data_IF_759542097190
#
_entry.id   IF_759542097190
#
_cell.length_a   1.000
_cell.length_b   1.000
_cell.length_c   1.000
_cell.angle_alpha   90.00
_cell.angle_beta   90.00
_cell.angle_gamma   90.00
#
_symmetry.space_group_name_H-M   'P 1'
#
loop_
_entity.id
_entity.type
_entity.pdbx_description
1 polymer ?
#
# COMPACT_ATOMS: atom_id res chain seq x y z
N UNK A 1 -16.57 -1.84 1.00
CA UNK A 1 -15.33 -1.74 1.34
C UNK A 1 -15.55 -0.92 0.21
N UNK A 2 -14.05 0.64 0.82
CA UNK A 2 -14.03 1.74 -0.14
C UNK A 2 -12.98 1.05 -0.72
N UNK A 3 -12.26 0.21 -1.13
CA UNK A 3 -10.95 0.06 -2.02
C UNK A 3 -11.79 -0.70 -3.09
N UNK A 4 -12.96 -1.55 -2.41
CA UNK A 4 -13.67 -2.18 -4.14
C UNK A 4 -14.53 -0.91 -5.30
N UNK A 5 -14.70 0.07 -4.38
CA UNK A 5 -15.61 0.67 -5.04
C UNK A 5 -14.51 1.93 -6.39
N UNK A 6 -13.39 2.11 -5.71
CA UNK A 6 -12.58 2.92 -6.28
C UNK A 6 -11.70 2.02 -7.31
N UNK A 7 -11.10 0.81 -7.20
CA UNK A 7 -10.87 -0.60 -7.71
C UNK A 7 -12.38 -0.64 -9.27
N UNK A 8 -13.35 -0.74 -9.64
CA UNK A 8 -14.30 -0.83 -9.85
C UNK A 8 -14.78 0.29 -10.59
N UNK A 9 -14.31 1.59 -9.92
CA UNK A 9 -14.79 3.52 -10.91
C UNK A 9 -13.46 3.07 -11.94
N UNK A 10 -11.86 2.78 -11.52
CA UNK A 10 -10.75 3.26 -11.97
C UNK A 10 -10.43 2.23 -13.40
N UNK A 11 -11.11 0.65 -13.02
CA UNK A 11 -10.50 -0.42 -14.16
C UNK A 11 -8.92 -0.56 -14.39
N UNK A 12 -7.95 -0.01 -13.36
CA UNK A 12 -6.51 -0.55 -13.45
C UNK A 12 -5.83 -1.32 -13.21
N UNK A 13 -5.04 -2.16 -13.61
CA UNK A 13 -3.86 -2.58 -13.25
C UNK A 13 -3.14 -2.25 -11.92
N UNK A 14 -3.53 -3.54 -10.64
CA UNK A 14 -3.43 -2.94 -9.27
C UNK A 14 -1.93 -3.30 -9.38
N UNK A 15 -0.94 -2.98 -8.41
CA UNK A 15 0.66 -2.87 -8.16
C UNK A 15 0.10 -3.25 -6.77
N UNK A 16 0.65 -4.41 -5.84
CA UNK A 16 0.42 -4.77 -4.50
C UNK A 16 1.87 -4.91 -4.01
N UNK A 17 2.34 -4.38 -3.51
CA UNK A 17 3.87 -3.75 -2.36
C UNK A 17 3.71 -4.54 -1.12
N UNK A 18 5.06 -5.53 -1.12
CA UNK A 18 5.10 -5.50 0.20
C UNK A 18 6.53 -5.35 0.94
N UNK A 19 6.80 -4.83 2.12
CA UNK A 19 7.79 -4.47 2.66
C UNK A 19 8.06 -5.42 4.16
N UNK A 20 7.15 -6.32 4.16
CA UNK A 20 7.29 -6.40 5.76
C UNK A 20 7.06 -7.92 5.14
N UNK A 21 7.62 -8.87 4.36
CA UNK A 21 7.18 -10.03 3.90
C UNK A 21 7.25 -11.08 5.23
N UNK A 22 8.02 -10.75 6.42
CA UNK A 22 7.95 -11.65 7.80
C UNK A 22 6.98 -11.57 8.54
N UNK A 23 6.56 -10.50 8.66
CA UNK A 23 5.14 -9.91 9.21
C UNK A 23 3.82 -10.54 9.03
N UNK A 24 3.71 -10.42 7.37
CA UNK A 24 3.19 -11.83 6.86
C UNK A 24 2.76 -13.34 6.74
N UNK A 25 3.62 -13.43 7.22
CA UNK A 25 4.39 -14.58 7.18
C UNK A 25 4.35 -15.33 8.85
N UNK A 26 5.15 -14.38 9.60
CA UNK A 26 5.11 -14.84 10.98
C UNK A 26 3.91 -15.03 11.60
N UNK A 27 3.02 -14.14 11.98
CA UNK A 27 2.02 -13.54 12.75
C UNK A 27 0.85 -13.85 12.36
N UNK A 28 -0.35 -13.80 12.97
CA UNK A 28 -1.66 -14.49 12.63
C UNK A 28 -2.36 -13.50 11.83
N UNK A 29 -2.47 -12.31 12.97
CA UNK A 29 -2.50 -10.71 12.39
C UNK A 29 -2.35 -10.52 10.68
N UNK A 30 -0.89 -10.71 10.43
CA UNK A 30 -0.46 -10.65 9.02
C UNK A 30 -0.90 -11.66 8.09
N UNK A 31 -1.41 -12.95 8.95
CA UNK A 31 -1.47 -13.87 7.64
C UNK A 31 -3.37 -13.73 7.02
N UNK A 32 -4.01 -13.20 8.24
CA UNK A 32 -5.60 -13.01 8.39
C UNK A 32 -5.47 -11.50 7.04
N UNK A 33 -4.83 -10.66 7.39
CA UNK A 33 -4.96 -9.60 6.48
C UNK A 33 -4.01 -9.77 5.34
N UNK A 34 -3.64 -10.68 4.81
CA UNK A 34 -3.37 -11.09 3.28
C UNK A 34 -4.16 -12.39 2.82
N UNK A 35 -4.77 -13.02 3.52
CA UNK A 35 -6.14 -13.27 3.00
C UNK A 35 -7.11 -12.62 2.40
N UNK A 36 -7.45 -11.41 3.38
CA UNK A 36 -8.32 -10.62 3.04
C UNK A 36 -8.41 -10.20 2.07
N UNK A 37 -6.83 -9.35 1.78
CA UNK A 37 -6.03 -8.75 0.54
C UNK A 37 -6.39 -9.67 -0.70
N UNK A 38 -5.68 -11.00 -0.33
CA UNK A 38 -5.82 -11.78 -1.29
C UNK A 38 -7.48 -12.14 -1.93
N UNK A 39 -8.30 -11.87 -1.30
CA UNK A 39 -9.66 -12.11 -1.73
C UNK A 39 -10.53 -11.09 -1.83
N UNK A 40 -10.06 -9.50 -1.74
CA UNK A 40 -10.44 -8.34 -2.75
C UNK A 40 -9.94 -8.74 -4.58
N UNK A 41 -8.65 -8.62 -3.77
CA UNK A 41 -7.83 -8.56 -5.27
C UNK A 41 -7.87 -9.57 -6.52
N UNK A 42 -8.90 -11.10 -6.40
CA UNK A 42 -9.18 -11.72 -7.10
C UNK A 42 -10.03 -11.35 -8.05
N UNK A 43 -10.71 -10.16 -7.83
CA UNK A 43 -11.63 -9.84 -9.11
C UNK A 43 -10.65 -8.80 -9.73
N UNK A 44 -9.69 -8.50 -9.53
CA UNK A 44 -8.98 -7.13 -9.94
C UNK A 44 -7.78 -7.64 -10.97
N UNK A 45 -7.77 -7.77 -12.12
CA UNK A 45 -5.86 -7.75 -12.67
C UNK A 45 -4.97 -7.38 -12.10
N UNK A 46 -4.24 -8.05 -10.81
CA UNK A 46 -2.82 -7.42 -9.60
C UNK A 46 -2.02 -8.55 -10.38
N UNK A 47 -0.45 -7.66 -9.55
CA UNK A 47 0.55 -7.98 -9.51
C UNK A 47 1.28 -7.96 -8.75
N UNK A 48 2.08 -9.06 -7.84
CA UNK A 48 2.61 -8.72 -6.46
C UNK A 48 4.34 -8.03 -6.69
N UNK A 49 4.60 -7.12 -5.91
CA UNK A 49 5.58 -7.10 -6.15
C UNK A 49 6.54 -6.90 -4.78
N UNK A 50 7.60 -7.27 -5.20
CA UNK A 50 8.23 -7.94 -3.32
C UNK A 50 9.85 -6.68 -3.60
N UNK A 51 9.58 -5.40 -2.55
CA UNK A 51 10.88 -4.68 -2.71
C UNK A 51 11.70 -5.15 -1.49
N UNK A 52 12.91 -5.36 -1.38
CA UNK A 52 14.23 -5.78 -0.83
C UNK A 52 14.66 -4.74 -0.25
N UNK A 53 14.16 -3.10 -0.76
CA UNK A 53 14.46 -1.90 -0.30
C UNK A 53 14.46 -1.60 1.31
N UNK A 54 15.52 -0.86 1.73
CA UNK A 54 15.46 -0.27 3.30
C UNK A 54 15.04 0.94 3.59
N UNK A 55 14.45 1.74 2.03
CA UNK A 55 13.96 2.72 2.11
C UNK A 55 12.83 2.85 1.38
N UNK A 56 11.90 2.84 1.93
CA UNK A 56 10.01 2.57 1.50
C UNK A 56 10.12 3.64 0.59
N UNK A 57 9.99 5.05 0.68
CA UNK A 57 9.84 6.29 0.39
C UNK A 57 10.24 6.26 -1.65
N UNK A 58 11.44 5.98 -1.35
CA UNK A 58 12.10 5.88 -2.75
C UNK A 58 11.80 4.97 -3.36
N UNK A 59 11.77 4.05 -2.44
CA UNK A 59 11.37 2.53 -3.34
C UNK A 59 9.75 2.92 -3.88
N UNK A 60 8.95 3.17 -3.99
CA UNK A 60 7.44 3.59 -3.63
C UNK A 60 8.23 4.63 -5.51
N UNK A 61 8.52 5.43 -4.87
CA UNK A 61 8.65 6.81 -5.75
C UNK A 61 9.45 6.36 -7.42
N UNK A 62 10.56 5.54 -7.13
CA UNK A 62 11.05 4.92 -8.41
C UNK A 62 10.13 4.05 -8.86
N UNK A 63 9.58 3.06 -8.07
CA UNK A 63 8.57 1.81 -8.91
C UNK A 63 7.20 3.01 -9.27
N UNK A 64 7.12 3.99 -9.04
CA UNK A 64 5.90 4.82 -9.53
C UNK A 64 6.08 5.14 -10.77
N UNK A 65 7.51 6.01 -10.87
CA UNK A 65 8.34 6.33 -12.13
C UNK A 65 8.51 5.63 -13.39
N UNK A 66 9.33 3.94 -12.64
CA UNK A 66 9.21 3.12 -13.34
C UNK A 66 7.90 2.55 -14.14
N UNK A 67 6.81 2.23 -13.58
CA UNK A 67 5.78 2.26 -13.99
C UNK A 67 5.00 2.53 -14.08
N UNK A 68 4.59 4.14 -14.27
CA UNK A 68 3.62 4.94 -14.91
C UNK A 68 3.01 4.82 -14.04
N UNK A 69 2.88 4.71 -12.53
CA UNK A 69 1.97 4.69 -11.88
C UNK A 69 1.16 5.65 -11.15
N UNK A 70 -0.34 6.20 -11.56
CA UNK A 70 -0.99 7.26 -11.35
C UNK A 70 -1.03 7.71 -9.92
N UNK A 71 -0.97 6.12 -8.80
CA UNK A 71 -1.74 6.67 -7.56
C UNK A 71 -1.05 5.35 -6.42
N UNK A 72 -0.78 6.00 -5.67
CA UNK A 72 -0.28 4.93 -4.27
C UNK A 72 -1.59 5.13 -3.03
N UNK A 73 -1.68 3.83 -3.07
CA UNK A 73 -2.81 3.55 -1.85
C UNK A 73 -2.38 2.86 -0.39
N UNK A 74 -2.51 3.17 0.34
CA UNK A 74 -2.02 3.18 1.80
C UNK A 74 -2.84 2.91 2.76
N UNK A 75 -2.69 1.86 3.93
CA UNK A 75 -3.45 1.70 4.58
C UNK A 75 -2.89 1.32 6.00
N UNK A 76 -2.67 2.87 6.61
CA UNK A 76 -1.61 2.77 8.23
C UNK A 76 -2.66 1.83 9.36
N UNK A 77 -1.27 1.04 10.14
CA UNK A 77 -2.04 0.80 11.48
C UNK A 77 -2.60 1.55 12.20
N UNK A 78 -3.84 1.11 13.05
CA UNK A 78 -3.72 2.03 13.88
C UNK A 78 -3.45 1.85 15.46
N UNK A 79 -2.61 3.72 15.50
CA UNK A 79 -2.72 4.08 17.24
C UNK A 79 -3.35 5.08 17.08
N UNK A 80 -4.90 5.33 17.81
CA UNK A 80 -4.85 6.56 18.39
C UNK A 80 -5.76 6.94 17.50
N UNK A 81 -6.60 6.83 16.29
CA UNK A 81 -7.27 7.92 15.25
C UNK A 81 -6.42 9.12 14.46
N UNK A 82 -5.83 9.56 14.29
CA UNK A 82 -4.45 10.22 13.90
C UNK A 82 -3.58 10.88 14.46
N UNK A 83 -3.91 10.75 15.87
CA UNK A 83 -2.36 11.98 16.39
C UNK A 83 -1.26 12.18 16.08
N UNK A 84 -0.83 11.80 14.58
CA UNK A 84 0.16 12.54 13.61
C UNK A 84 -0.08 11.67 12.65
N UNK A 85 0.24 12.39 11.35
CA UNK A 85 1.00 12.18 10.24
C UNK A 85 2.25 11.41 10.55
N UNK A 86 2.90 11.76 11.56
CA UNK A 86 3.99 12.06 12.31
C UNK A 86 4.67 11.17 13.12
N UNK A 87 4.86 9.86 12.88
CA UNK A 87 6.10 9.22 13.53
C UNK A 87 6.88 9.27 12.22
N UNK A 88 8.33 9.06 12.36
CA UNK A 88 8.80 9.41 11.63
C UNK A 88 9.73 8.30 10.91
N UNK A 89 8.69 7.52 9.94
CA UNK A 89 9.68 6.33 9.12
C UNK A 89 9.37 6.54 8.18
N UNK A 90 7.88 6.34 7.56
CA UNK A 90 7.97 6.27 5.42
C UNK A 90 6.60 6.67 5.18
N UNK A 91 5.44 6.60 5.55
CA UNK A 91 4.32 7.39 5.22
C UNK A 91 4.11 8.96 5.31
N UNK A 92 4.42 9.52 6.04
CA UNK A 92 4.84 10.62 5.92
C UNK A 92 5.90 11.33 5.05
N UNK A 93 6.98 10.73 4.66
CA UNK A 93 7.88 10.92 3.68
C UNK A 93 6.70 10.60 2.17
N UNK A 94 6.25 9.56 2.50
CA UNK A 94 5.53 9.31 0.71
C UNK A 94 4.33 10.49 0.52
N UNK A 95 3.45 10.82 2.02
CA UNK A 95 2.66 11.95 1.38
C UNK A 95 3.23 13.31 1.04
N UNK A 96 4.51 13.76 1.86
CA UNK A 96 5.06 15.05 1.23
C UNK A 96 5.80 14.86 -0.01
N UNK A 97 6.28 13.71 -0.05
CA UNK A 97 7.32 13.57 -1.03
C UNK A 97 6.89 12.95 -2.73
N UNK A 98 5.94 11.93 -2.11
CA UNK A 98 5.53 11.29 -3.77
C UNK A 98 5.09 12.60 -4.25
N UNK A 99 5.73 11.57 -6.09
CA UNK A 99 5.48 12.19 -6.92
C UNK A 99 4.50 12.37 -7.46
N UNK A 100 3.28 11.23 -7.04
CA UNK A 100 2.11 10.81 -7.61
C UNK A 100 1.08 10.89 -6.53
N UNK A 101 -0.38 10.91 -6.39
CA UNK A 101 -1.34 11.77 -5.42
C UNK A 101 -1.50 10.17 -4.42
N UNK A 102 -0.98 10.08 -3.40
CA UNK A 102 -1.09 9.36 -2.44
C UNK A 102 -2.63 9.24 -1.36
N UNK A 103 -3.54 8.48 -1.89
CA UNK A 103 -4.77 7.89 -1.09
C UNK A 103 -4.37 7.40 0.01
N UNK A 104 -4.39 7.63 1.19
CA UNK A 104 -4.94 7.03 2.64
C UNK A 104 -6.27 6.50 2.81
N UNK A 105 -6.42 5.10 2.59
CA UNK A 105 -7.58 4.47 3.55
C UNK A 105 -7.20 3.89 4.69
N UNK A 106 -8.61 4.02 5.38
CA UNK A 106 -8.83 3.53 6.83
C UNK A 106 -9.46 2.11 6.66
N UNK A 107 -9.00 0.73 7.05
CA UNK A 107 -9.51 -0.41 7.09
C UNK A 107 -10.77 -0.09 8.64
#
# INVERSE_FOLDING_TARGET
MPLRILLDDLQSKVYVMNFDPEFRRNTDEGKVESMLLDNIMRDYPHEYVFSLREDFSDAINEFAVEHEVDMVITFPKKHGWFDALLHPSHTKELAFHSEVPVVVMHG
#
